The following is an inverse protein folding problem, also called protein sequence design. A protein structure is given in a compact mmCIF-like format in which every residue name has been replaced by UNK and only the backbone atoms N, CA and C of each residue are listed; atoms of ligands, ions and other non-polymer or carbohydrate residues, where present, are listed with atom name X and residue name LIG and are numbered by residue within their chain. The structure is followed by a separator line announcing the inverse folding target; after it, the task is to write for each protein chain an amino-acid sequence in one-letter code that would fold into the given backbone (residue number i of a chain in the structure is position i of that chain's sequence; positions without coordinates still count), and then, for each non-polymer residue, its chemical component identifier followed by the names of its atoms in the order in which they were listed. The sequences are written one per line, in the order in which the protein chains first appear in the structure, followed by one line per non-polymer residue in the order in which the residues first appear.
data_IF_901212947842
#
_entry.id   IF_901212947842
#
_cell.length_a   1.000
_cell.length_b   1.000
_cell.length_c   1.000
_cell.angle_alpha   90.00
_cell.angle_beta   90.00
_cell.angle_gamma   90.00
#
_symmetry.space_group_name_H-M   'P 1'
#
loop_
_entity.id
_entity.type
_entity.pdbx_description
1 polymer ?
#
# COMPACT_ATOMS: atom_id res chain seq x y z
N UNK A 1 44.82 -56.96 24.84
CA UNK A 1 43.65 -57.06 25.83
C UNK A 1 42.84 -55.09 26.18
N UNK A 2 42.02 -55.74 25.53
CA UNK A 2 40.53 -55.93 26.19
C UNK A 2 40.12 -55.07 26.90
N UNK A 3 39.02 -53.83 26.75
CA UNK A 3 37.38 -54.33 26.15
C UNK A 3 36.99 -52.64 25.69
N UNK A 4 35.76 -52.98 25.41
CA UNK A 4 34.70 -52.12 24.65
C UNK A 4 33.75 -51.69 26.04
N UNK A 5 33.10 -50.23 25.89
CA UNK A 5 32.11 -49.78 26.92
C UNK A 5 30.63 -50.53 26.82
N UNK A 6 29.11 -50.70 27.54
CA UNK A 6 29.36 -49.32 28.16
C UNK A 6 27.82 -49.92 29.61
N UNK A 7 27.49 -49.13 30.32
CA UNK A 7 26.52 -49.04 30.99
C UNK A 7 24.97 -48.35 30.96
N UNK A 8 24.60 -48.59 30.93
CA UNK A 8 22.66 -47.75 30.93
C UNK A 8 22.27 -47.08 32.50
N UNK A 9 21.70 -46.42 32.52
CA UNK A 9 20.53 -46.57 33.82
C UNK A 9 19.13 -45.53 33.30
N UNK A 10 18.30 -46.40 32.84
CA UNK A 10 16.99 -45.64 33.09
C UNK A 10 16.31 -45.51 34.13
N UNK A 11 15.76 -44.81 34.65
CA UNK A 11 14.85 -45.02 35.69
C UNK A 11 14.22 -43.56 35.72
N UNK A 12 13.10 -43.31 35.09
CA UNK A 12 10.99 -43.46 35.57
C UNK A 12 11.32 -43.24 37.25
N UNK A 13 10.63 -41.82 37.04
CA UNK A 13 9.78 -41.19 38.45
C UNK A 13 8.65 -39.95 37.58
N UNK A 14 7.39 -40.32 37.08
CA UNK A 14 6.18 -41.00 38.55
C UNK A 14 5.38 -40.08 38.10
N UNK A 15 4.16 -40.66 37.66
CA UNK A 15 2.98 -39.76 37.11
C UNK A 15 2.22 -38.89 38.40
N UNK A 16 2.25 -37.80 38.44
CA UNK A 16 0.76 -37.33 39.16
C UNK A 16 -0.53 -36.79 38.10
N UNK A 17 -1.26 -37.42 38.24
CA UNK A 17 -2.97 -36.66 37.99
C UNK A 17 -3.14 -35.65 38.66
N UNK A 18 -3.88 -34.45 38.41
CA UNK A 18 -5.01 -33.72 39.02
C UNK A 18 -5.87 -32.93 38.11
N UNK A 19 -6.89 -33.76 37.94
CA UNK A 19 -8.18 -32.78 37.58
C UNK A 19 -8.52 -31.55 37.81
N UNK A 20 -8.83 -30.12 37.18
CA UNK A 20 -9.22 -29.37 37.32
C UNK A 20 -10.35 -29.13 36.07
N UNK A 21 -11.54 -29.41 36.28
CA UNK A 21 -12.34 -29.14 35.75
C UNK A 21 -13.00 -27.54 36.18
N UNK A 22 -12.74 -26.40 34.85
CA UNK A 22 -13.20 -24.98 35.04
C UNK A 22 -13.82 -24.63 33.66
N UNK A 23 -15.16 -24.83 33.53
CA UNK A 23 -15.72 -24.34 32.69
C UNK A 23 -16.29 -23.06 33.18
N UNK A 24 -15.60 -21.90 32.78
CA UNK A 24 -15.97 -20.24 32.84
C UNK A 24 -16.37 -20.27 31.81
N UNK A 25 -17.87 -19.94 31.67
CA UNK A 25 -18.24 -18.90 30.40
C UNK A 25 -17.78 -17.39 30.41
N UNK A 26 -16.44 -17.12 29.57
CA UNK A 26 -16.34 -16.14 29.11
C UNK A 26 -17.16 -15.15 27.98
N UNK A 27 -17.18 -14.53 28.10
CA UNK A 27 -17.93 -14.04 26.72
C UNK A 27 -17.05 -13.34 25.87
N UNK A 28 -17.37 -13.68 24.17
CA UNK A 28 -16.44 -13.28 23.28
C UNK A 28 -16.05 -11.71 23.32
N UNK A 29 -15.11 -11.65 24.23
CA UNK A 29 -14.11 -10.65 23.00
C UNK A 29 -13.67 -11.37 22.03
N UNK A 30 -14.59 -11.54 20.86
CA UNK A 30 -14.16 -11.26 19.39
C UNK A 30 -13.16 -9.76 19.10
N UNK A 31 -11.92 -9.72 19.85
CA UNK A 31 -11.21 -8.57 19.04
C UNK A 31 -10.78 -9.58 18.11
N UNK A 32 -11.24 -9.16 16.91
CA UNK A 32 -10.96 -9.06 15.88
C UNK A 32 -9.27 -8.82 15.77
N UNK A 33 -8.51 -9.35 16.13
CA UNK A 33 -6.66 -8.78 15.73
C UNK A 33 -7.15 -9.10 13.95
N UNK A 34 -7.49 -7.98 13.53
CA UNK A 34 -6.94 -8.06 12.40
C UNK A 34 -5.34 -8.14 12.33
N UNK A 35 -4.59 -9.73 11.88
CA UNK A 35 -3.47 -9.36 11.42
C UNK A 35 -3.20 -8.61 9.74
N UNK A 36 -2.85 -7.44 10.21
CA UNK A 36 -2.63 -6.46 9.31
C UNK A 36 -1.55 -5.80 9.02
N UNK A 37 -0.78 -6.86 8.25
CA UNK A 37 0.20 -6.27 7.29
C UNK A 37 -0.26 -5.77 6.43
N UNK A 38 -1.45 -5.62 5.84
CA UNK A 38 -2.35 -5.42 4.85
C UNK A 38 -2.87 -4.07 4.90
N UNK A 39 -3.78 -4.19 6.53
CA UNK A 39 -4.31 -2.72 6.76
C UNK A 39 -3.50 -1.49 5.89
N UNK A 40 -4.84 -1.28 5.63
CA UNK A 40 -4.74 0.91 4.56
C UNK A 40 -4.21 1.52 5.35
N UNK A 41 -3.15 2.47 5.43
CA UNK A 41 -2.46 3.17 5.84
C UNK A 41 -3.83 4.17 6.46
N UNK A 42 -4.61 5.04 7.28
CA UNK A 42 -5.75 5.76 7.13
C UNK A 42 -5.32 6.23 8.62
N UNK A 43 -5.70 7.43 8.19
CA UNK A 43 -5.62 8.56 9.19
C UNK A 43 -7.07 8.50 10.75
N UNK A 44 -6.90 9.65 11.60
CA UNK A 44 -8.45 9.42 12.25
C UNK A 44 -9.06 9.64 11.55
N UNK A 45 -9.10 10.48 10.77
CA UNK A 45 -10.86 10.68 10.14
C UNK A 45 -10.91 9.60 8.99
N UNK A 46 -10.36 8.60 8.94
CA UNK A 46 -10.31 7.34 7.89
C UNK A 46 -9.72 7.56 6.84
N UNK A 47 -9.28 8.75 6.40
CA UNK A 47 -8.51 8.77 4.68
C UNK A 47 -7.19 7.84 4.98
N UNK A 48 -7.32 7.35 3.39
CA UNK A 48 -6.02 6.49 3.22
C UNK A 48 -4.95 6.86 2.37
N UNK A 49 -3.79 6.93 2.66
CA UNK A 49 -2.47 7.58 1.90
C UNK A 49 -1.90 6.64 1.34
N UNK A 50 -1.21 6.30 0.26
CA UNK A 50 -0.20 5.66 -0.54
C UNK A 50 0.73 6.68 -0.81
N UNK A 51 2.02 5.90 -0.16
CA UNK A 51 3.51 6.66 -0.42
C UNK A 51 3.87 6.16 -1.43
N UNK A 52 3.32 5.61 -2.16
CA UNK A 52 4.22 4.53 -3.27
C UNK A 52 4.65 5.87 -4.47
N UNK A 53 6.27 5.56 -4.83
CA UNK A 53 6.49 6.61 -4.99
C UNK A 53 8.03 6.71 -5.53
N UNK A 54 8.62 7.32 -6.61
CA UNK A 54 9.88 7.33 -6.93
C UNK A 54 10.10 8.65 -6.85
N UNK A 55 11.29 8.33 -5.27
CA UNK A 55 11.96 9.48 -4.68
C UNK A 55 12.87 9.93 -4.52
N UNK A 56 13.37 10.90 -5.24
CA UNK A 56 14.51 11.67 -6.06
C UNK A 56 14.65 13.57 -5.18
N UNK A 57 16.20 13.59 -5.53
CA UNK A 57 16.10 14.91 -5.29
C UNK A 57 16.89 15.69 -5.89
N UNK A 58 16.56 16.85 -6.44
CA UNK A 58 17.81 17.79 -6.72
C UNK A 58 18.03 19.13 -6.38
N UNK A 59 19.20 19.31 -7.03
CA UNK A 59 20.01 20.46 -6.11
C UNK A 59 19.19 22.07 -6.28
N UNK A 60 19.79 23.01 -6.15
CA UNK A 60 19.49 24.34 -6.19
C UNK A 60 19.56 24.78 -7.20
N UNK A 61 20.08 24.25 -8.26
CA UNK A 61 19.97 24.08 -9.63
C UNK A 61 18.96 23.39 -10.92
N UNK A 62 18.39 22.43 -10.03
CA UNK A 62 17.39 21.41 -10.33
C UNK A 62 17.82 20.17 -11.10
N UNK A 63 19.25 19.87 -10.67
CA UNK A 63 20.12 19.14 -11.25
C UNK A 63 20.12 17.94 -10.20
N UNK A 64 19.94 16.36 -10.70
CA UNK A 64 19.65 15.27 -9.71
C UNK A 64 20.99 15.74 -8.46
N UNK A 65 20.31 15.15 -7.52
CA UNK A 65 21.54 15.33 -5.99
C UNK A 65 21.43 14.19 -5.45
N UNK A 66 22.29 13.81 -4.44
CA UNK A 66 22.41 12.20 -3.63
C UNK A 66 21.41 12.55 -2.83
N UNK A 67 21.04 11.41 -2.70
CA UNK A 67 19.92 11.47 -1.28
C UNK A 67 20.28 11.73 0.29
N UNK A 68 21.98 11.09 0.56
CA UNK A 68 22.42 11.17 1.61
C UNK A 68 23.56 12.33 1.79
N UNK A 69 23.15 12.50 3.11
CA UNK A 69 24.04 13.83 3.25
C UNK A 69 25.14 13.77 4.68
N UNK A 70 26.42 13.72 4.55
CA UNK A 70 27.37 13.94 3.70
C UNK A 70 27.52 13.76 2.31
N UNK A 71 27.13 13.83 1.34
CA UNK A 71 27.77 13.69 0.24
C UNK A 71 28.98 12.55 -0.14
N UNK A 72 29.19 11.27 -0.21
CA UNK A 72 30.47 10.46 -0.87
C UNK A 72 30.64 9.89 0.20
N UNK A 73 30.06 10.39 1.79
CA UNK A 73 30.24 9.38 3.21
C UNK A 73 30.04 8.14 3.03
N UNK A 74 28.58 7.79 2.49
CA UNK A 74 28.04 6.45 2.53
C UNK A 74 28.76 5.56 2.25
N UNK A 75 29.06 4.21 2.44
CA UNK A 75 29.66 3.32 1.56
C UNK A 75 28.62 2.61 0.39
N UNK A 76 29.90 2.19 -0.39
CA UNK A 76 29.25 1.65 -1.80
C UNK A 76 28.91 3.15 -2.68
N UNK A 77 28.05 2.46 -3.84
CA UNK A 77 27.93 3.55 -4.78
C UNK A 77 26.88 4.50 -4.14
N UNK A 78 26.54 5.79 -4.65
CA UNK A 78 25.81 7.08 -3.96
C UNK A 78 24.42 7.00 -4.58
N UNK A 79 23.57 6.87 -3.55
CA UNK A 79 22.13 6.95 -3.87
C UNK A 79 21.66 8.10 -4.58
N UNK A 80 20.95 8.02 -5.47
CA UNK A 80 20.47 9.09 -6.47
C UNK A 80 18.40 8.99 -6.34
N UNK A 81 18.40 7.64 -6.24
CA UNK A 81 17.01 7.96 -5.88
C UNK A 81 16.48 6.54 -5.46
N UNK A 82 15.32 6.29 -4.83
CA UNK A 82 14.68 5.33 -4.50
C UNK A 82 13.20 4.88 -4.61
N UNK A 83 12.85 4.16 -5.44
CA UNK A 83 11.69 3.32 -4.89
C UNK A 83 11.00 2.73 -4.58
N UNK A 84 9.66 3.43 -3.77
CA UNK A 84 9.12 2.80 -2.55
C UNK A 84 7.70 2.27 -3.29
N UNK A 85 6.97 0.92 -3.02
CA UNK A 85 6.11 0.56 -2.84
C UNK A 85 5.43 0.23 -1.13
N UNK A 86 4.50 0.86 -1.32
CA UNK A 86 3.58 0.17 -0.01
C UNK A 86 2.75 -0.82 -0.24
N UNK A 87 2.40 -1.85 0.20
CA UNK A 87 1.41 -2.59 0.44
C UNK A 87 0.59 -2.66 1.96
N UNK A 88 -0.26 -1.86 2.31
CA UNK A 88 -0.92 -1.30 3.11
C UNK A 88 0.01 -0.74 4.44
N UNK A 89 0.89 -1.65 5.68
CA UNK A 89 1.82 -1.17 6.64
C UNK A 89 3.02 -1.66 5.94
N UNK A 90 3.41 -2.69 4.93
CA UNK A 90 4.58 -3.16 4.21
C UNK A 90 4.83 -2.32 3.82
N UNK A 91 6.69 -1.94 3.67
CA UNK A 91 7.15 -1.17 2.71
C UNK A 91 8.35 -2.36 1.18
N UNK A 92 8.32 -2.09 0.54
CA UNK A 92 9.33 -2.62 -0.05
C UNK A 92 9.95 -1.51 -0.89
N UNK A 93 11.04 -1.31 -1.18
CA UNK A 93 11.80 -0.33 -2.03
C UNK A 93 13.43 -1.09 -2.83
N UNK A 94 13.63 -0.51 -3.64
CA UNK A 94 14.62 -0.64 -4.97
C UNK A 94 15.46 0.70 -4.80
N UNK A 95 16.85 0.99 -5.10
CA UNK A 95 17.76 2.20 -5.17
C UNK A 95 18.16 2.06 -6.69
N UNK A 96 19.00 3.44 -6.88
CA UNK A 96 19.30 3.68 -8.13
C UNK A 96 20.98 2.54 -7.95
N UNK A 97 21.05 2.09 -7.31
CA UNK A 97 22.64 1.15 -6.86
C UNK A 97 22.34 -0.62 -7.16
N UNK A 98 20.57 -0.51 -7.76
CA UNK A 98 19.80 -1.73 -7.21
C UNK A 98 19.86 -2.69 -6.13
N UNK A 99 20.02 -1.90 -4.79
CA UNK A 99 19.78 -2.93 -3.64
C UNK A 99 18.36 -2.69 -3.59
N UNK A 100 17.89 -3.93 -2.56
CA UNK A 100 16.53 -3.85 -2.59
C UNK A 100 16.52 -3.25 -0.64
N UNK A 101 15.24 -2.69 -0.25
CA UNK A 101 14.71 -2.34 0.74
C UNK A 101 14.00 -3.06 1.02
N UNK A 102 13.49 -3.45 2.66
CA UNK A 102 12.13 -3.73 3.39
C UNK A 102 12.16 -3.11 4.81
N UNK A 103 10.35 -2.73 4.81
CA UNK A 103 10.64 -2.29 5.99
C UNK A 103 9.15 -2.36 6.67
N UNK A 104 8.49 -1.22 7.14
CA UNK A 104 7.01 -1.01 7.48
C UNK A 104 7.01 0.58 8.06
N UNK A 105 5.97 1.17 7.45
CA UNK A 105 5.05 2.34 8.04
C UNK A 105 4.20 2.03 9.24
N UNK A 106 4.55 3.36 10.49
CA UNK A 106 4.00 3.50 11.60
C UNK A 106 2.38 4.12 11.02
N UNK A 107 1.20 4.59 12.07
CA UNK A 107 0.54 5.27 12.13
C UNK A 107 0.88 6.49 11.38
N UNK A 108 -0.30 7.04 10.64
CA UNK A 108 -0.51 8.06 10.31
C UNK A 108 -1.40 9.15 10.94
N UNK A 109 -0.64 10.48 11.00
CA UNK A 109 -1.46 11.35 11.43
C UNK A 109 -1.41 12.82 10.64
N UNK A 110 -2.68 13.70 10.38
CA UNK A 110 -2.56 14.75 9.92
C UNK A 110 -1.40 14.41 8.40
N UNK A 111 -1.69 13.32 7.29
CA UNK A 111 -0.37 13.08 6.30
C UNK A 111 0.52 13.15 6.57
N UNK A 112 1.25 12.27 8.03
CA UNK A 112 2.39 12.14 8.11
C UNK A 112 2.48 10.69 9.01
N UNK A 113 3.76 10.48 8.80
CA UNK A 113 4.02 8.74 9.17
C UNK A 113 5.52 8.36 9.69
N UNK A 114 6.08 7.37 10.53
CA UNK A 114 6.86 7.08 10.53
C UNK A 114 6.62 5.97 9.90
N UNK A 115 8.68 5.64 9.52
CA UNK A 115 8.39 4.70 8.98
C UNK A 115 10.47 4.03 8.93
N UNK A 116 10.69 3.19 9.31
CA UNK A 116 11.75 2.54 8.84
C UNK A 116 11.77 1.41 7.51
N UNK A 117 12.96 1.60 6.65
CA UNK A 117 13.47 0.65 5.59
C UNK A 117 14.91 0.56 6.22
N UNK A 118 15.27 -1.01 5.83
CA UNK A 118 16.15 -1.84 5.94
C UNK A 118 17.03 -2.19 4.14
N UNK A 119 18.10 -2.30 4.55
CA UNK A 119 18.93 -2.75 3.62
C UNK A 119 20.08 -2.75 3.42
N UNK A 120 20.50 -2.77 2.55
CA UNK A 120 22.44 -3.00 2.34
C UNK A 120 23.00 -1.99 1.15
N UNK A 121 24.38 -1.33 1.43
CA UNK A 121 24.59 -0.89 0.34
C UNK A 121 25.66 -1.63 -0.76
N UNK A 122 26.19 -1.12 -1.91
CA UNK A 122 26.92 -2.25 -2.87
C UNK A 122 28.25 -2.71 -2.34
N UNK A 123 28.65 -2.69 -0.79
CA UNK A 123 29.61 -2.81 -0.59
C UNK A 123 29.11 -4.07 0.53
N UNK A 124 27.64 -4.05 0.68
CA UNK A 124 27.32 -5.30 1.74
C UNK A 124 26.96 -4.62 3.09
N UNK A 125 27.14 -3.38 3.62
CA UNK A 125 26.96 -2.41 4.67
C UNK A 125 25.79 -2.46 5.12
N UNK A 126 25.48 -2.80 6.26
CA UNK A 126 23.82 -2.92 6.33
C UNK A 126 23.28 -1.74 6.93
N UNK A 127 21.99 -1.23 6.26
CA UNK A 127 21.79 0.60 6.65
C UNK A 127 20.24 -0.34 6.92
N UNK A 128 19.95 0.96 7.97
CA UNK A 128 18.70 1.46 8.33
C UNK A 128 18.34 3.10 8.13
N UNK A 129 17.42 3.19 7.43
CA UNK A 129 16.83 4.19 7.33
C UNK A 129 15.07 4.82 7.88
N UNK A 130 15.80 5.34 8.85
CA UNK A 130 14.51 5.77 9.93
C UNK A 130 13.96 7.14 10.23
N UNK A 131 12.79 7.61 9.86
CA UNK A 131 12.17 8.44 9.34
C UNK A 131 11.04 9.02 9.37
N UNK A 132 10.67 10.18 8.84
CA UNK A 132 9.26 10.47 8.19
C UNK A 132 8.98 10.48 6.82
N UNK A 133 7.40 9.98 6.44
CA UNK A 133 6.66 10.21 5.55
C UNK A 133 5.81 11.56 5.47
N UNK A 134 5.90 12.38 4.84
CA UNK A 134 4.72 13.04 4.86
C UNK A 134 4.13 13.60 3.41
N UNK A 135 2.76 14.15 3.40
CA UNK A 135 1.89 14.06 2.36
C UNK A 135 1.43 15.62 2.42
N UNK A 136 1.85 16.26 1.30
CA UNK A 136 1.37 17.83 0.72
C UNK A 136 1.43 17.85 -0.78
N UNK A 137 -0.26 17.93 -0.72
CA UNK A 137 -0.66 18.47 -2.30
C UNK A 137 0.02 17.69 -3.66
N UNK A 138 0.19 16.24 -3.44
CA UNK A 138 0.51 15.38 -4.27
C UNK A 138 1.72 14.69 -3.95
N UNK A 139 2.20 15.56 -3.12
CA UNK A 139 3.93 15.04 -3.05
C UNK A 139 4.38 14.61 -1.81
N UNK A 140 4.80 13.43 -1.68
CA UNK A 140 5.77 13.09 -0.48
C UNK A 140 6.69 13.46 -0.02
N UNK A 141 7.39 14.40 1.38
CA UNK A 141 8.63 14.31 1.26
C UNK A 141 9.07 12.92 2.12
N UNK A 142 10.29 12.32 1.81
CA UNK A 142 11.02 11.23 2.65
C UNK A 142 11.95 11.91 3.51
N UNK A 143 11.89 12.48 5.02
CA UNK A 143 13.02 12.78 5.41
C UNK A 143 13.14 11.90 6.60
N UNK A 144 14.58 11.48 6.63
CA UNK A 144 15.41 10.20 7.00
C UNK A 144 16.77 10.12 7.61
N UNK A 145 17.11 9.29 8.84
CA UNK A 145 18.42 9.27 8.96
C UNK A 145 18.89 8.04 8.55
N UNK A 146 19.81 8.63 7.75
CA UNK A 146 21.03 6.61 7.12
C UNK A 146 21.72 6.25 8.30
N UNK A 147 21.56 5.25 8.54
CA UNK A 147 22.30 4.42 9.62
C UNK A 147 22.95 3.17 9.07
N UNK A 148 24.12 3.13 8.99
CA UNK A 148 24.97 2.32 8.38
C UNK A 148 26.46 2.24 9.61
N UNK A 149 27.20 1.58 9.76
CA UNK A 149 28.73 0.81 10.46
C UNK A 149 29.31 2.29 10.61
N UNK A 150 29.67 2.75 11.49
CA UNK A 150 31.15 3.84 11.17
C UNK A 150 30.27 5.27 10.50
N UNK A 151 29.48 4.84 10.12
CA UNK A 151 28.22 6.54 9.32
C UNK A 151 27.13 6.89 9.55
N UNK A 152 26.98 7.73 10.04
CA UNK A 152 25.73 8.57 10.30
C UNK A 152 25.21 9.91 9.23
N UNK A 153 24.01 10.10 8.77
CA UNK A 153 23.65 10.59 7.92
C UNK A 153 22.28 10.96 7.80
N UNK A 154 22.22 12.57 6.69
CA UNK A 154 20.59 12.48 6.58
C UNK A 154 20.24 11.89 5.19
N UNK A 155 18.73 11.21 5.20
CA UNK A 155 18.80 10.82 3.89
C UNK A 155 17.44 12.02 3.57
N UNK A 156 17.44 12.50 2.24
CA UNK A 156 16.25 13.52 1.85
C UNK A 156 15.97 12.82 0.44
N UNK A 157 14.55 13.05 0.44
CA UNK A 157 13.79 12.68 -1.12
C UNK A 157 12.64 13.29 -1.38
N UNK A 158 12.14 13.56 -2.26
CA UNK A 158 10.53 13.82 -2.62
C UNK A 158 10.10 13.09 -3.31
N UNK A 159 8.93 12.46 -3.71
CA UNK A 159 8.39 12.09 -5.06
C UNK A 159 6.62 12.41 -5.17
N UNK A 160 6.21 12.35 -6.24
CA UNK A 160 5.04 12.35 -6.71
C UNK A 160 4.03 11.08 -6.37
N UNK A 161 3.01 11.18 -5.77
CA UNK A 161 2.50 10.01 -5.16
C UNK A 161 0.73 10.16 -5.20
N UNK A 162 0.08 9.34 -4.70
CA UNK A 162 -1.47 9.51 -4.92
C UNK A 162 -2.20 10.50 -3.93
N UNK A 163 -2.64 11.24 -4.65
CA UNK A 163 -3.89 12.19 -2.92
C UNK A 163 -4.55 10.61 -2.52
N UNK A 164 -4.54 11.20 -0.57
CA UNK A 164 -5.10 10.39 -0.44
C UNK A 164 -7.09 10.54 -0.08
N UNK A 165 -7.48 9.15 -0.33
CA UNK A 165 -8.58 8.57 -0.69
C UNK A 165 -9.29 9.13 0.56
N UNK A 166 -10.54 9.82 0.32
CA UNK A 166 -11.38 9.81 1.70
C UNK A 166 -12.22 8.58 1.85
N UNK A 167 -12.45 8.94 3.56
CA UNK A 167 -12.93 8.04 4.38
C UNK A 167 -14.10 7.47 3.35
N UNK A 168 -15.05 6.22 3.51
CA UNK A 168 -15.75 5.57 3.66
C UNK A 168 -16.93 6.19 4.05
N UNK A 169 -18.37 6.70 3.48
CA UNK A 169 -19.18 7.49 4.11
C UNK A 169 -20.07 6.38 4.64
N UNK A 170 -20.26 6.91 6.18
CA UNK A 170 -21.01 6.37 7.31
C UNK A 170 -22.30 6.32 6.96
N UNK A 171 -23.23 5.52 6.14
CA UNK A 171 -24.96 5.41 5.77
C UNK A 171 -24.84 5.37 7.73
N UNK A 172 -25.96 5.55 8.29
CA UNK A 172 -26.43 5.28 9.49
C UNK A 172 -27.60 3.98 9.34
N UNK A 173 -26.85 2.85 10.24
CA UNK A 173 -27.69 1.79 8.93
C UNK A 173 -28.84 1.88 9.90
N UNK A 174 -30.37 2.23 8.92
CA UNK A 174 -31.51 1.71 9.31
C UNK A 174 -31.60 0.26 9.17
N UNK A 175 -31.58 -0.63 10.00
CA UNK A 175 -31.67 -1.59 10.61
C UNK A 175 -32.97 -1.94 11.53
N UNK A 176 -33.97 -2.38 11.15
CA UNK A 176 -35.11 -3.11 12.00
C UNK A 176 -36.17 -2.96 12.78
N UNK A 177 -37.35 -2.37 11.82
CA UNK A 177 -38.70 -2.09 12.83
C UNK A 177 -39.44 -3.25 13.95
N UNK A 178 -39.59 -2.95 14.75
CA UNK A 178 -40.54 -3.46 15.71
C UNK A 178 -41.93 -2.85 15.72
N UNK A 179 -43.08 -3.05 15.08
CA UNK A 179 -44.08 -2.65 15.24
C UNK A 179 -44.86 -2.24 16.06
N UNK A 180 -45.79 -1.22 16.02
CA UNK A 180 -47.04 -0.52 17.12
C UNK A 180 -47.71 0.77 16.55
N UNK A 181 -49.15 0.01 16.46
CA UNK A 181 -49.87 1.47 16.56
C UNK A 181 -50.38 2.78 15.85
N UNK A 182 -51.85 2.27 15.29
CA UNK A 182 -52.31 3.11 14.41
C UNK A 182 -52.27 4.57 14.59
N UNK A 183 -52.96 5.71 13.46
CA UNK A 183 -53.52 7.17 13.91
C UNK A 183 -53.24 7.56 12.58
N UNK A 184 -54.61 7.86 12.26
CA UNK A 184 -55.16 8.46 11.31
C UNK A 184 -54.86 9.91 11.24
N UNK A 185 -55.01 10.80 10.25
CA UNK A 185 -54.64 12.17 10.13
C UNK A 185 -54.72 12.66 8.66
N UNK A 186 -54.68 12.76 7.73
CA UNK A 186 -55.38 14.49 6.75
C UNK A 186 -54.00 15.13 6.49
N UNK A 187 -53.68 15.15 5.33
CA UNK A 187 -54.07 16.40 4.75
C UNK A 187 -52.57 17.15 3.90
N UNK A 188 -52.80 17.17 2.48
CA UNK A 188 -51.91 18.09 1.80
C UNK A 188 -50.71 17.35 1.18
N UNK A 189 -50.62 17.06 -0.41
CA UNK A 189 -50.68 18.06 -1.31
C UNK A 189 -49.58 18.55 -1.49
N UNK A 190 -48.61 17.87 -2.70
CA UNK A 190 -48.06 18.42 -3.54
C UNK A 190 -47.50 17.30 -4.31
N UNK A 191 -47.94 16.99 -5.53
CA UNK A 191 -47.38 15.68 -6.49
C UNK A 191 -46.00 16.47 -7.30
N UNK A 192 -45.51 15.57 -7.93
CA UNK A 192 -44.41 15.97 -8.83
C UNK A 192 -43.30 16.93 -9.16
N UNK A 193 -42.08 16.59 -8.90
CA UNK A 193 -41.30 16.36 -9.90
C UNK A 193 -39.55 16.79 -10.04
N UNK A 194 -38.97 15.66 -10.03
CA UNK A 194 -37.80 15.54 -10.50
C UNK A 194 -36.75 16.01 -9.67
N UNK A 195 -35.44 14.94 -9.73
CA UNK A 195 -35.06 14.30 -9.96
C UNK A 195 -33.66 13.51 -9.09
N UNK A 196 -33.33 12.30 -8.88
CA UNK A 196 -31.95 11.46 -9.25
C UNK A 196 -31.32 12.31 -7.78
N UNK A 197 -30.50 10.97 -7.26
CA UNK A 197 -30.78 9.39 -7.28
C UNK A 197 -29.46 9.09 -7.40
N UNK A 198 -28.47 9.05 -6.67
CA UNK A 198 -27.49 8.18 -6.69
C UNK A 198 -26.82 8.02 -5.46
N UNK A 199 -26.49 6.67 -4.67
CA UNK A 199 -25.05 6.40 -3.85
C UNK A 199 -24.57 6.53 -5.06
N UNK A 200 -23.08 7.15 -5.23
CA UNK A 200 -22.19 6.79 -5.99
C UNK A 200 -21.48 5.70 -5.68
N UNK A 201 -21.72 4.77 -6.43
CA UNK A 201 -20.80 3.35 -6.52
C UNK A 201 -19.45 4.15 -6.84
N UNK A 202 -18.32 4.54 -5.88
CA UNK A 202 -17.24 4.83 -6.49
C UNK A 202 -16.89 4.19 -7.44
N UNK A 203 -16.41 4.52 -8.51
CA UNK A 203 -15.81 3.50 -9.81
C UNK A 203 -14.11 3.86 -10.20
N UNK A 204 -12.92 3.52 -9.58
CA UNK A 204 -12.00 3.28 -9.74
C UNK A 204 -11.28 2.50 -10.53
N UNK A 205 -9.92 2.39 -10.70
CA UNK A 205 -8.90 1.38 -10.81
C UNK A 205 -8.05 1.60 -9.95
N UNK A 206 -7.88 0.28 -9.48
CA UNK A 206 -6.33 -0.58 -8.66
C UNK A 206 -5.63 -0.91 -9.43
N UNK A 207 -4.20 -0.73 -9.17
CA UNK A 207 -3.83 0.67 -8.74
C UNK A 207 -4.26 1.29 -9.98
N UNK A 208 -3.99 2.89 -9.14
CA UNK A 208 -4.05 3.57 -10.32
C UNK A 208 -2.78 4.09 -11.05
N UNK A 209 -1.74 3.62 -10.50
CA UNK A 209 -0.61 3.95 -11.19
C UNK A 209 0.26 2.61 -11.47
N UNK A 210 1.09 2.29 -11.97
CA UNK A 210 2.62 1.00 -12.04
C UNK A 210 3.49 1.77 -12.48
N UNK A 211 4.81 1.31 -12.20
CA UNK A 211 5.76 1.45 -13.13
C UNK A 211 6.84 0.58 -13.14
N UNK A 212 6.76 -0.28 -14.94
CA UNK A 212 7.74 -0.99 -15.03
C UNK A 212 9.44 -0.24 -15.77
N UNK A 213 10.60 -1.63 -14.94
CA UNK A 213 11.94 -1.37 -15.30
C UNK A 213 12.73 -1.94 -15.69
N UNK A 214 13.42 -1.92 -16.56
CA UNK A 214 14.65 -3.00 -17.16
C UNK A 214 15.05 -4.44 -16.82
N UNK A 215 14.96 -4.41 -15.43
CA UNK A 215 15.54 -5.83 -14.60
C UNK A 215 14.20 -6.13 -13.77
N UNK A 216 13.02 -5.91 -14.17
CA UNK A 216 11.70 -6.22 -13.28
C UNK A 216 10.88 -7.07 -14.25
N UNK A 217 10.11 -7.17 -13.20
CA UNK A 217 8.53 -7.88 -14.47
C UNK A 217 7.91 -6.74 -15.59
N UNK A 218 7.69 -7.14 -16.23
CA UNK A 218 7.23 -6.81 -17.63
C UNK A 218 5.53 -6.39 -17.61
N UNK A 219 4.81 -7.41 -16.62
CA UNK A 219 3.56 -7.35 -17.05
C UNK A 219 2.78 -7.57 -15.27
N UNK A 220 1.65 -6.84 -15.23
CA UNK A 220 1.01 -6.33 -14.14
C UNK A 220 -0.79 -6.38 -14.15
N UNK A 221 -1.71 -6.87 -12.91
CA UNK A 221 -2.97 -6.60 -13.01
C UNK A 221 -3.41 -5.04 -13.05
N UNK A 222 -4.88 -4.60 -13.56
CA UNK A 222 -5.46 -3.33 -13.29
C UNK A 222 -6.81 -4.00 -13.31
N UNK A 223 -7.51 -3.51 -12.05
CA UNK A 223 -8.70 -4.01 -11.47
C UNK A 223 -9.73 -2.76 -11.41
N UNK A 224 -10.87 -2.84 -12.05
CA UNK A 224 -11.94 -2.00 -11.90
C UNK A 224 -12.54 -1.97 -10.29
N UNK A 225 -12.77 -1.29 -9.55
CA UNK A 225 -13.85 -1.40 -8.51
C UNK A 225 -14.80 -0.68 -8.47
N UNK A 226 -16.19 -0.55 -8.72
CA UNK A 226 -17.40 -0.35 -8.65
C UNK A 226 -17.83 0.19 -9.52
N UNK A 227 -18.70 0.51 -9.87
CA UNK A 227 -19.55 1.35 -11.58
C UNK A 227 -20.52 0.20 -11.56
N UNK A 228 -20.85 0.17 -12.78
CA UNK A 228 -21.85 -0.89 -13.21
C UNK A 228 -21.25 -2.23 -14.53
N UNK A 229 -20.77 -3.40 -14.40
CA UNK A 229 -20.32 -3.79 -15.36
C UNK A 229 -21.24 -4.04 -16.73
N UNK A 230 -20.57 -4.23 -17.52
CA UNK A 230 -19.38 -4.55 -18.23
C UNK A 230 -18.38 -3.45 -18.21
N UNK A 231 -17.15 -3.88 -17.76
CA UNK A 231 -16.41 -2.82 -18.09
C UNK A 231 -15.27 -2.61 -19.70
N UNK A 232 -14.93 -1.69 -19.97
CA UNK A 232 -14.48 -1.45 -21.48
C UNK A 232 -12.70 -0.83 -21.02
N UNK A 233 -11.44 -1.44 -21.54
CA UNK A 233 -10.67 -0.86 -20.93
C UNK A 233 -10.02 -0.02 -22.44
N UNK A 234 -9.18 0.91 -22.28
CA UNK A 234 -8.20 1.46 -23.48
C UNK A 234 -6.52 1.80 -22.99
N UNK A 235 -6.00 1.84 -23.89
CA UNK A 235 -4.82 2.42 -24.15
C UNK A 235 -4.45 3.43 -24.76
N UNK A 236 -3.82 4.58 -23.69
CA UNK A 236 -3.55 5.89 -24.51
C UNK A 236 -2.13 5.57 -25.92
N UNK A 237 -1.39 4.84 -25.83
CA UNK A 237 -0.49 4.41 -26.21
C UNK A 237 0.26 2.81 -26.62
N UNK A 238 -0.63 2.16 -27.96
CA UNK A 238 0.12 0.54 -27.98
C UNK A 238 1.45 0.48 -28.03
N UNK A 239 2.12 1.51 -28.76
CA UNK A 239 3.57 1.56 -28.90
C UNK A 239 4.41 1.09 -27.46
N UNK A 240 3.99 1.80 -25.98
CA UNK A 240 4.39 1.74 -24.96
C UNK A 240 4.00 0.39 -23.97
N UNK A 241 2.91 -0.13 -24.68
CA UNK A 241 2.51 -1.24 -24.05
C UNK A 241 1.04 -2.08 -24.46
N UNK A 242 1.04 -2.95 -24.25
CA UNK A 242 -1.05 -3.47 -24.50
C UNK A 242 -1.47 -4.25 -23.54
N UNK A 243 -3.10 -4.83 -23.82
CA UNK A 243 -3.33 -5.14 -22.99
C UNK A 243 -3.99 -6.86 -23.21
N UNK A 244 -3.80 -7.74 -22.35
CA UNK A 244 -4.39 -9.13 -22.36
C UNK A 244 -6.07 -9.12 -23.32
N UNK A 245 -6.22 -8.26 -22.46
CA UNK A 245 -7.84 -8.39 -22.51
C UNK A 245 -8.57 -6.34 -22.80
N UNK A 246 -9.78 -6.16 -22.99
CA UNK A 246 -10.36 -5.19 -23.66
C UNK A 246 -11.51 -5.12 -22.88
N UNK A 247 -11.89 -6.04 -22.06
CA UNK A 247 -13.34 -6.24 -21.33
C UNK A 247 -12.81 -7.00 -20.05
N UNK A 248 -13.61 -6.90 -19.07
CA UNK A 248 -13.69 -7.60 -18.17
C UNK A 248 -13.17 -6.89 -16.78
N UNK A 249 -13.58 -7.54 -15.43
CA UNK A 249 -13.24 -6.60 -13.95
C UNK A 249 -11.64 -6.65 -13.71
N UNK A 250 -10.79 -7.32 -14.42
CA UNK A 250 -9.12 -7.03 -14.23
C UNK A 250 -8.80 -7.70 -15.40
N UNK A 251 -7.22 -6.73 -15.98
CA UNK A 251 -6.82 -6.56 -17.30
C UNK A 251 -5.54 -6.68 -16.77
N UNK A 252 -4.48 -7.61 -17.85
CA UNK A 252 -2.82 -7.61 -17.71
C UNK A 252 -2.33 -6.53 -18.68
N UNK A 253 -1.51 -5.53 -17.83
CA UNK A 253 -0.66 -4.40 -18.86
C UNK A 253 0.84 -5.16 -19.44
N UNK A 254 1.44 -5.01 -19.94
CA UNK A 254 2.28 -5.39 -20.75
C UNK A 254 2.66 -4.60 -21.02
N UNK A 255 3.98 -4.05 -20.58
CA UNK A 255 5.28 -2.70 -21.14
C UNK A 255 5.76 -3.49 -22.33
N UNK A 256 6.61 -2.45 -23.63
CA UNK A 256 7.11 -2.80 -24.70
C UNK A 256 8.57 -2.50 -24.15
N UNK A 257 8.86 -1.81 -22.93
CA UNK A 257 10.12 -1.41 -22.72
C UNK A 257 11.04 -0.16 -23.55
N UNK A 258 9.58 0.44 -23.53
CA UNK A 258 9.93 1.64 -24.39
C UNK A 258 10.13 2.50 -23.52
N UNK A 259 10.73 3.62 -22.75
CA UNK A 259 10.61 4.55 -21.87
C UNK A 259 9.41 5.63 -22.36
N UNK A 260 8.41 5.76 -20.97
CA UNK A 260 7.28 6.61 -21.39
C UNK A 260 6.19 5.96 -20.27
N UNK A 261 5.22 7.28 -20.44
CA UNK A 261 3.97 6.72 -19.15
C UNK A 261 2.69 6.39 -20.71
N UNK A 262 2.26 5.07 -19.80
CA UNK A 262 0.95 4.92 -20.53
C UNK A 262 0.21 5.09 -19.78
N UNK A 263 -1.25 5.54 -20.61
CA UNK A 263 -2.21 5.67 -19.32
C UNK A 263 -3.66 4.59 -19.76
N UNK A 264 -3.98 3.88 -18.98
CA UNK A 264 -5.06 2.87 -19.00
C UNK A 264 -6.35 3.44 -18.44
N UNK A 265 -7.62 3.96 -19.69
CA UNK A 265 -9.02 4.12 -18.96
C UNK A 265 -9.83 2.82 -19.28
N UNK A 266 -10.20 2.91 -18.16
CA UNK A 266 -11.42 1.99 -17.62
C UNK A 266 -13.17 2.74 -18.08
N UNK A 267 -13.93 2.27 -18.77
CA UNK A 267 -15.73 3.01 -18.89
C UNK A 267 -16.49 1.45 -18.62
N UNK A 268 -17.38 2.12 -17.50
CA UNK A 268 -18.48 0.97 -17.19
C UNK A 268 -19.53 1.53 -18.57
N UNK A 269 -20.57 0.61 -18.10
CA UNK A 269 -21.63 0.15 -18.90
C UNK A 269 -22.70 1.48 -18.14
N UNK A 270 -22.53 2.48 -17.78
CA UNK A 270 -23.52 3.96 -17.60
C UNK A 270 -22.87 4.73 -18.27
N UNK A 271 -21.27 4.35 -18.80
CA UNK A 271 -20.41 5.46 -19.45
C UNK A 271 -19.33 5.98 -18.14
N UNK A 272 -19.70 5.86 -17.01
CA UNK A 272 -18.32 6.19 -16.21
C UNK A 272 -16.96 5.86 -16.41
N UNK A 273 -15.78 7.04 -16.48
CA UNK A 273 -14.64 6.56 -16.47
C UNK A 273 -13.69 6.61 -15.44
N UNK A 274 -12.55 6.24 -15.22
CA UNK A 274 -11.52 6.34 -14.67
C UNK A 274 -10.06 5.68 -15.58
N UNK A 275 -9.12 6.58 -14.82
CA UNK A 275 -7.55 6.29 -15.52
C UNK A 275 -6.48 5.72 -14.76
N UNK A 276 -5.68 4.90 -14.99
CA UNK A 276 -4.55 4.82 -14.39
C UNK A 276 -3.30 5.05 -14.99
N UNK A 277 -2.32 5.05 -14.59
CA UNK A 277 -0.98 5.16 -15.34
C UNK A 277 0.00 3.84 -15.54
N UNK A 278 0.45 3.48 -16.62
CA UNK A 278 1.93 2.51 -16.77
C UNK A 278 3.10 3.00 -17.05
N UNK A 279 4.06 3.40 -16.04
CA UNK A 279 5.02 4.03 -16.72
C UNK A 279 6.67 3.04 -16.56
N UNK A 280 7.44 3.01 -17.87
CA UNK A 280 8.41 1.94 -18.00
C UNK A 280 9.56 3.43 -17.72
N UNK A 281 10.64 3.13 -17.36
CA UNK A 281 11.81 3.66 -17.09
C UNK A 281 13.26 2.67 -17.63
#
# INVERSE_FOLDING_TARGET
MRRSPPSSRRGRWARLAALLAGAALLAGCESSSSDSTTASLSDNDGRSYDFSGHYARSDAEGLPAPLVDPTGRQSGKTLMWLRLLQYGRVLEAYDSAGMNWSGEIGSIFNGTAQFSLNGRTTTGSAVTLAGMLSYREGHATLDASWLEPGFSGNFRATATVQPPTAPPSTKPDGSGGGGGGGGDGGGNGDKDNNGSGNGTNEFYINPSMRWFVSNGGISAPYEAIGGTPPYTWTLSDNTLGSLNAHTGNVVWYTTTRVAGVNTLTVTDATGATDTAQADYH
#
